data_IF_664729919362
#
_entry.id   IF_664729919362
#
_cell.length_a   1.000
_cell.length_b   1.000
_cell.length_c   1.000
_cell.angle_alpha   90.00
_cell.angle_beta   90.00
_cell.angle_gamma   90.00
#
_symmetry.space_group_name_H-M   'P 1'
#
loop_
_entity.id
_entity.type
_entity.pdbx_description
1 polymer ?
#
# COMPACT_ATOMS: atom_id res chain seq x y z
N UNK A 1 16.85 54.37 4.49
CA UNK A 1 17.38 52.97 5.39
C UNK A 1 16.45 52.23 6.24
N UNK A 2 14.99 51.79 5.64
CA UNK A 2 14.30 51.63 6.27
C UNK A 2 13.24 50.53 5.92
N UNK A 3 13.51 49.46 4.52
CA UNK A 3 12.78 48.86 4.05
C UNK A 3 13.18 47.46 4.34
N UNK A 4 14.93 47.40 4.25
CA UNK A 4 15.06 46.04 4.43
C UNK A 4 15.28 45.43 5.52
N UNK A 5 14.62 46.19 6.51
CA UNK A 5 14.10 44.91 7.72
C UNK A 5 12.88 43.96 7.74
N UNK A 6 12.07 45.21 6.93
CA UNK A 6 10.71 44.37 6.51
C UNK A 6 10.49 43.05 6.15
N UNK A 7 11.17 42.89 4.89
CA UNK A 7 11.23 41.94 4.15
C UNK A 7 11.98 40.79 4.71
N UNK A 8 12.76 41.05 5.68
CA UNK A 8 13.71 40.09 6.42
C UNK A 8 12.92 39.09 7.31
N UNK A 9 11.62 40.12 7.90
CA UNK A 9 10.88 39.84 9.20
C UNK A 9 9.85 38.70 8.31
N UNK A 10 9.66 38.79 7.23
CA UNK A 10 8.21 37.79 6.56
C UNK A 10 8.68 36.71 6.37
N UNK A 11 10.23 36.65 5.61
CA UNK A 11 10.66 35.01 5.28
C UNK A 11 11.12 34.37 6.47
N UNK A 12 11.05 34.82 7.17
CA UNK A 12 11.46 33.73 8.63
C UNK A 12 10.22 33.17 9.34
N UNK A 13 8.52 33.53 9.08
CA UNK A 13 7.74 32.98 9.81
C UNK A 13 7.48 31.25 9.47
N UNK A 14 8.18 30.50 10.44
CA UNK A 14 7.67 29.20 10.86
C UNK A 14 6.77 28.66 10.29
N UNK A 15 5.96 27.43 9.66
CA UNK A 15 5.32 26.87 9.80
C UNK A 15 4.47 26.53 10.32
N UNK A 16 3.43 26.63 10.75
CA UNK A 16 2.34 26.46 12.01
C UNK A 16 2.01 25.02 12.12
N UNK A 17 1.56 24.40 13.39
CA UNK A 17 0.78 23.57 13.53
C UNK A 17 -0.70 23.14 12.77
N UNK A 18 -1.29 24.43 12.58
CA UNK A 18 -2.47 24.49 12.15
C UNK A 18 -2.44 24.75 10.57
N UNK A 19 -1.10 25.37 9.96
CA UNK A 19 -0.50 25.35 8.59
C UNK A 19 -0.75 23.68 8.22
N UNK A 20 0.19 23.18 8.83
CA UNK A 20 0.63 21.87 8.44
C UNK A 20 -0.76 20.42 8.85
N UNK A 21 -1.60 20.92 9.58
CA UNK A 21 -3.01 20.12 9.50
C UNK A 21 -4.05 20.67 8.62
N UNK A 22 -4.25 21.90 8.42
CA UNK A 22 -4.34 22.29 6.97
C UNK A 22 -4.06 21.63 5.79
N UNK A 23 -3.02 21.49 5.78
CA UNK A 23 -2.08 21.15 4.29
C UNK A 23 -2.69 19.28 4.40
N UNK A 24 -2.46 18.60 5.67
CA UNK A 24 -2.31 17.34 6.08
C UNK A 24 -3.80 17.09 5.15
N UNK A 25 -5.18 17.33 5.80
CA UNK A 25 -5.97 17.42 5.10
C UNK A 25 -6.50 17.31 3.31
N UNK A 26 -6.00 18.34 2.71
CA UNK A 26 -5.44 19.02 1.61
C UNK A 26 -5.15 17.48 0.87
N UNK A 27 -3.81 17.25 1.45
CA UNK A 27 -2.64 16.12 0.70
C UNK A 27 -3.55 14.76 0.83
N UNK A 28 -4.69 14.71 2.12
CA UNK A 28 -5.26 13.26 2.43
C UNK A 28 -6.28 13.01 0.97
N UNK A 29 -6.92 14.09 0.96
CA UNK A 29 -8.31 14.80 -0.03
C UNK A 29 -7.88 14.39 -1.36
N UNK A 30 -7.08 15.42 -1.77
CA UNK A 30 -6.21 14.75 -3.14
C UNK A 30 -5.84 13.72 -3.50
N UNK A 31 -5.51 12.79 -2.49
CA UNK A 31 -5.05 11.48 -2.52
C UNK A 31 -6.16 10.78 -2.62
N UNK A 32 -6.95 11.19 -2.07
CA UNK A 32 -8.30 9.95 -1.80
C UNK A 32 -8.69 9.86 -3.23
N UNK A 33 -9.06 11.06 -3.98
CA UNK A 33 -9.88 11.57 -5.19
C UNK A 33 -8.71 10.63 -6.06
N UNK A 34 -7.35 11.29 -5.80
CA UNK A 34 -6.93 10.06 -7.05
C UNK A 34 -7.05 8.77 -7.13
N UNK A 35 -7.34 8.06 -5.59
CA UNK A 35 -7.11 6.81 -5.52
C UNK A 35 -8.20 6.11 -5.72
N UNK A 36 -9.63 6.97 -5.50
CA UNK A 36 -10.84 6.33 -6.08
C UNK A 36 -10.97 6.56 -8.04
N UNK A 37 -10.64 7.30 -8.66
CA UNK A 37 -10.25 6.63 -9.94
C UNK A 37 -9.09 5.54 -10.32
N UNK A 38 -7.62 5.82 -9.60
CA UNK A 38 -6.68 4.34 -10.06
C UNK A 38 -7.23 2.81 -9.48
N UNK A 39 -8.24 2.91 -8.56
CA UNK A 39 -9.03 1.97 -8.45
C UNK A 39 -9.54 0.87 -9.77
N UNK A 40 -10.67 1.68 -9.91
CA UNK A 40 -10.91 1.00 -11.22
C UNK A 40 -9.51 0.44 -12.17
N UNK A 41 -8.67 1.50 -12.19
CA UNK A 41 -7.47 1.01 -13.43
C UNK A 41 -7.31 -0.22 -12.70
N UNK A 42 -6.23 -0.42 -11.83
CA UNK A 42 -6.12 -1.64 -10.95
C UNK A 42 -6.68 -2.94 -11.03
N UNK A 43 -7.72 -2.46 -11.06
CA UNK A 43 -8.82 -3.87 -11.25
C UNK A 43 -9.21 -4.70 -12.52
N UNK A 44 -9.01 -3.58 -13.85
CA UNK A 44 -9.20 -4.22 -15.22
C UNK A 44 -8.25 -5.52 -15.39
N UNK A 45 -6.55 -4.98 -14.73
CA UNK A 45 -5.20 -5.48 -14.90
C UNK A 45 -5.51 -7.17 -14.03
N UNK A 46 -6.41 -7.64 -12.64
CA UNK A 46 -6.38 -8.39 -12.43
C UNK A 46 -7.55 -9.35 -12.19
N UNK A 47 -8.76 -8.43 -13.04
CA UNK A 47 -9.92 -9.27 -13.69
C UNK A 47 -9.95 -10.30 -15.42
N UNK A 48 -8.95 -9.45 -16.18
CA UNK A 48 -9.21 -9.53 -17.50
C UNK A 48 -7.48 -9.52 -18.09
N UNK A 49 -6.71 -9.09 -17.77
CA UNK A 49 -5.37 -9.39 -17.67
C UNK A 49 -4.98 -10.84 -18.36
N UNK A 50 -4.81 -11.98 -17.64
CA UNK A 50 -4.73 -13.24 -18.08
C UNK A 50 -5.84 -13.76 -19.17
N UNK A 51 -7.35 -13.03 -19.11
CA UNK A 51 -8.36 -13.43 -20.24
C UNK A 51 -7.76 -13.01 -21.80
N UNK A 52 -7.50 -11.96 -21.28
CA UNK A 52 -6.91 -10.73 -22.59
C UNK A 52 -5.47 -11.79 -23.62
N UNK A 53 -4.62 -12.09 -22.83
CA UNK A 53 -3.36 -12.89 -22.80
C UNK A 53 -3.52 -14.40 -23.60
N UNK A 54 -4.52 -15.04 -23.04
CA UNK A 54 -4.69 -16.35 -23.45
C UNK A 54 -5.44 -16.14 -24.78
N UNK A 55 -6.56 -15.10 -24.94
CA UNK A 55 -6.91 -14.97 -25.99
C UNK A 55 -6.19 -14.61 -27.88
N UNK A 56 -5.23 -13.97 -26.96
CA UNK A 56 -4.54 -13.65 -28.24
C UNK A 56 -2.98 -14.29 -27.79
N UNK A 57 -2.59 -15.05 -27.32
CA UNK A 57 -1.33 -16.23 -27.21
C UNK A 57 -1.86 -17.31 -27.65
N UNK A 58 -3.26 -17.78 -27.64
CA UNK A 58 -4.06 -18.31 -28.15
C UNK A 58 -3.81 -20.04 -27.55
N UNK A 59 -3.15 -19.85 -26.26
CA UNK A 59 -2.85 -20.87 -25.44
C UNK A 59 -2.80 -20.94 -24.14
N UNK A 60 -3.81 -21.39 -23.64
CA UNK A 60 -3.92 -21.38 -21.63
C UNK A 60 -2.65 -21.65 -21.21
N UNK A 61 -1.69 -22.85 -21.55
CA UNK A 61 -0.48 -22.75 -20.85
C UNK A 61 0.82 -21.53 -20.78
N UNK A 62 0.18 -20.07 -21.51
CA UNK A 62 0.70 -18.87 -21.12
C UNK A 62 0.41 -17.64 -20.54
N UNK A 63 -1.13 -18.65 -19.88
CA UNK A 63 -2.01 -17.20 -19.26
C UNK A 63 -1.44 -16.71 -17.59
N UNK A 64 -0.50 -17.47 -17.22
CA UNK A 64 0.55 -16.55 -15.95
C UNK A 64 1.44 -15.98 -15.99
N UNK A 65 2.13 -15.94 -17.90
CA UNK A 65 2.97 -14.64 -17.80
C UNK A 65 2.56 -13.45 -17.92
N UNK A 66 1.00 -12.95 -18.22
CA UNK A 66 0.94 -11.60 -17.82
C UNK A 66 0.88 -11.28 -16.73
N UNK A 67 0.52 -12.21 -15.91
CA UNK A 67 0.75 -11.74 -14.01
C UNK A 67 2.17 -11.83 -13.30
N UNK A 68 3.15 -12.61 -13.77
CA UNK A 68 4.27 -12.41 -13.99
C UNK A 68 5.04 -11.43 -14.52
N UNK A 69 4.36 -10.40 -15.37
CA UNK A 69 4.74 -9.40 -15.56
C UNK A 69 4.59 -7.93 -15.35
N UNK A 70 3.23 -8.11 -14.81
CA UNK A 70 2.72 -7.26 -14.50
C UNK A 70 3.37 -6.79 -12.98
N UNK A 71 3.47 -7.97 -12.11
CA UNK A 71 3.78 -8.20 -11.17
C UNK A 71 5.34 -7.29 -11.13
N UNK A 72 6.30 -8.18 -12.17
CA UNK A 72 7.80 -7.83 -12.21
C UNK A 72 7.81 -6.16 -12.58
N UNK A 73 6.62 -5.21 -13.63
CA UNK A 73 6.80 -4.61 -13.52
C UNK A 73 6.64 -3.35 -12.56
N UNK A 74 5.30 -3.80 -11.66
CA UNK A 74 4.85 -3.04 -10.33
C UNK A 74 6.20 -2.87 -9.58
N UNK A 75 7.47 -4.57 -9.35
CA UNK A 75 8.41 -4.58 -8.65
C UNK A 75 9.40 -2.95 -9.00
N UNK A 76 9.98 -3.23 -10.00
CA UNK A 76 10.98 -1.97 -10.79
C UNK A 76 10.31 -1.07 -10.61
N UNK A 77 8.73 -0.35 -11.16
CA UNK A 77 8.13 0.91 -11.04
C UNK A 77 8.41 1.37 -9.76
N UNK A 78 7.68 0.55 -8.69
CA UNK A 78 8.16 0.82 -7.08
C UNK A 78 9.65 1.25 -6.60
N UNK A 79 10.65 0.48 -6.75
CA UNK A 79 11.95 1.01 -6.83
C UNK A 79 12.16 2.95 -7.56
N UNK A 80 11.74 2.97 -8.95
CA UNK A 80 12.16 3.96 -9.50
C UNK A 80 10.93 5.11 -9.14
N UNK A 81 9.80 5.05 -8.71
CA UNK A 81 8.98 5.74 -8.04
C UNK A 81 9.39 6.11 -6.96
N UNK A 82 10.33 5.18 -5.98
CA UNK A 82 10.53 5.65 -4.58
C UNK A 82 11.66 6.85 -4.89
N UNK A 83 12.74 6.50 -5.56
CA UNK A 83 13.69 7.29 -6.07
C UNK A 83 13.11 8.61 -7.01
N UNK A 84 12.39 8.61 -7.53
CA UNK A 84 11.73 10.09 -8.47
C UNK A 84 11.29 10.42 -7.19
N UNK A 85 10.33 9.85 -5.96
CA UNK A 85 9.84 10.78 -4.63
C UNK A 85 11.01 11.26 -4.28
N UNK A 86 12.03 10.52 -3.86
CA UNK A 86 13.12 11.08 -3.22
C UNK A 86 13.66 11.99 -3.71
N UNK A 87 13.48 11.99 -5.22
CA UNK A 87 14.60 13.91 -5.77
C UNK A 87 13.44 14.78 -6.04
N UNK A 88 12.08 14.32 -6.48
CA UNK A 88 11.51 15.50 -7.31
C UNK A 88 10.08 14.95 -6.03
N UNK A 89 9.94 14.58 -4.97
CA UNK A 89 8.60 15.05 -4.45
C UNK A 89 7.52 13.72 -4.78
N UNK A 90 6.29 13.65 -3.59
CA UNK A 90 5.20 12.44 -3.50
C UNK A 90 4.81 12.88 -5.20
N UNK A 91 4.70 14.20 -5.53
CA UNK A 91 3.56 14.70 -6.97
C UNK A 91 4.20 13.80 -8.12
N UNK A 92 5.54 14.62 -8.32
CA UNK A 92 6.28 13.68 -9.32
C UNK A 92 5.91 12.82 -9.20
N UNK A 93 6.52 11.63 -8.21
CA UNK A 93 7.05 10.04 -8.34
C UNK A 93 5.42 9.35 -8.59
N UNK A 94 3.72 9.64 -8.00
CA UNK A 94 2.65 9.21 -7.72
C UNK A 94 2.33 9.57 -9.63
N UNK A 95 2.36 11.22 -9.91
CA UNK A 95 1.85 11.05 -11.06
C UNK A 95 2.36 10.47 -12.13
N UNK A 96 3.90 10.48 -12.39
CA UNK A 96 4.76 9.76 -13.55
C UNK A 96 4.02 8.37 -13.28
N UNK A 97 4.75 7.55 -12.34
CA UNK A 97 3.66 6.44 -11.83
C UNK A 97 2.20 5.88 -12.34
N UNK A 98 1.40 6.60 -12.11
CA UNK A 98 0.19 6.66 -12.66
C UNK A 98 0.08 7.13 -14.35
N UNK A 99 0.45 7.90 -14.83
CA UNK A 99 1.20 8.34 -16.39
C UNK A 99 1.65 7.28 -17.00
N UNK A 100 2.34 6.59 -16.65
CA UNK A 100 2.98 5.19 -17.48
C UNK A 100 2.46 4.26 -17.21
N UNK A 101 1.57 4.15 -16.17
CA UNK A 101 0.79 2.86 -16.12
C UNK A 101 -0.41 3.32 -16.76
N UNK A 102 -0.84 4.29 -17.57
CA UNK A 102 -1.82 5.12 -18.37
C UNK A 102 -1.86 4.18 -19.97
N UNK A 103 -0.30 4.79 -20.04
CA UNK A 103 0.68 4.50 -21.13
C UNK A 103 0.59 2.85 -21.44
N UNK A 104 1.07 2.23 -20.48
CA UNK A 104 0.71 0.63 -20.40
C UNK A 104 -0.56 0.33 -20.94
N UNK A 105 -1.46 0.78 -20.09
CA UNK A 105 -2.76 0.50 -20.39
C UNK A 105 -3.18 1.02 -22.23
N UNK A 106 -2.86 1.80 -22.54
CA UNK A 106 -3.20 2.33 -24.10
C UNK A 106 -2.01 0.82 -24.84
N UNK A 107 -0.82 0.55 -24.39
CA UNK A 107 -0.14 -0.14 -25.23
C UNK A 107 -1.39 -1.85 -25.37
N UNK A 108 -1.20 -2.26 -23.91
CA UNK A 108 -2.59 -3.34 -23.93
C UNK A 108 -3.47 -3.46 -25.27
N UNK A 109 -4.16 -2.41 -25.21
CA UNK A 109 -5.50 -1.83 -25.97
C UNK A 109 -4.91 -1.93 -27.71
N UNK A 110 -3.88 -1.65 -28.10
CA UNK A 110 -3.23 -1.38 -28.83
C UNK A 110 -2.25 -2.82 -29.39
N UNK A 111 -1.74 -3.21 -28.67
CA UNK A 111 -1.72 -4.82 -29.04
C UNK A 111 -2.39 -6.00 -28.80
N UNK A 112 -3.66 -5.48 -28.16
CA UNK A 112 -5.07 -6.50 -28.66
C UNK A 112 -5.33 -6.23 -29.74
N UNK A 113 -5.89 -5.29 -30.71
CA UNK A 113 -6.16 -4.14 -31.67
C UNK A 113 -5.37 -5.10 -32.86
N UNK A 114 -4.01 -5.08 -32.76
CA UNK A 114 -3.30 -5.28 -33.81
C UNK A 114 -2.75 -7.06 -33.89
N UNK A 115 -3.04 -7.39 -32.57
CA UNK A 115 -3.10 -8.96 -32.74
C UNK A 115 -1.42 -9.03 -32.43
N UNK A 116 -0.50 -8.32 -31.70
CA UNK A 116 0.41 -8.20 -31.34
C UNK A 116 0.87 -9.01 -29.67
N UNK A 117 1.51 -10.19 -29.70
CA UNK A 117 1.63 -10.97 -28.26
C UNK A 117 2.92 -9.90 -27.42
N UNK A 118 3.98 -9.92 -28.10
CA UNK A 118 4.91 -9.15 -27.68
C UNK A 118 4.52 -7.69 -26.91
N UNK A 119 4.07 -6.90 -28.13
CA UNK A 119 3.80 -5.72 -27.87
C UNK A 119 2.52 -5.47 -26.50
N UNK A 120 1.74 -6.76 -26.27
CA UNK A 120 0.92 -6.37 -25.14
C UNK A 120 1.39 -7.09 -23.88
N UNK A 121 2.31 -8.11 -24.33
CA UNK A 121 3.08 -8.32 -23.02
C UNK A 121 4.15 -7.60 -22.53
N UNK A 122 4.77 -6.87 -23.18
CA UNK A 122 5.47 -5.62 -22.79
C UNK A 122 4.56 -4.25 -22.59
N UNK A 123 3.32 -4.09 -22.71
CA UNK A 123 2.47 -2.97 -22.25
C UNK A 123 2.14 -3.64 -20.89
N UNK A 124 1.88 -4.70 -20.91
CA UNK A 124 1.47 -5.54 -19.32
C UNK A 124 2.59 -5.38 -18.48
N UNK A 125 3.86 -5.29 -18.96
CA UNK A 125 4.90 -4.91 -17.58
C UNK A 125 5.19 -3.51 -17.35
N UNK A 126 4.47 -2.86 -18.47
CA UNK A 126 4.71 -0.98 -18.10
C UNK A 126 3.53 -0.79 -17.43
N UNK A 127 2.07 -1.76 -17.65
CA UNK A 127 0.92 -1.26 -16.75
C UNK A 127 1.20 -1.25 -15.45
N UNK A 128 1.86 -2.48 -14.83
CA UNK A 128 2.52 -2.77 -13.84
C UNK A 128 2.84 -1.54 -12.51
N UNK A 129 3.04 -0.01 -13.67
CA UNK A 129 3.89 1.15 -12.60
C UNK A 129 2.34 1.96 -11.73
N UNK A 130 1.34 1.36 -12.63
CA UNK A 130 -0.19 1.87 -12.03
C UNK A 130 -0.07 1.04 -10.98
N UNK A 131 -0.09 0.02 -10.68
CA UNK A 131 -0.49 -0.73 -9.45
C UNK A 131 0.46 -0.07 -8.30
N UNK A 132 1.81 0.08 -8.22
CA UNK A 132 2.94 0.18 -7.47
C UNK A 132 2.35 1.96 -7.10
N UNK A 133 2.63 2.71 -8.27
CA UNK A 133 1.68 3.99 -7.75
C UNK A 133 0.54 3.84 -6.79
N UNK A 134 -0.51 3.07 -6.89
CA UNK A 134 -1.73 3.28 -6.15
C UNK A 134 -1.51 2.45 -4.55
N UNK A 135 -0.60 1.52 -4.64
CA UNK A 135 0.37 1.29 -3.15
C UNK A 135 1.24 2.10 -2.94
N UNK A 136 2.20 2.68 -3.06
CA UNK A 136 2.85 3.94 -3.06
C UNK A 136 1.90 5.37 -2.42
N UNK A 137 0.88 5.59 -2.59
CA UNK A 137 -0.24 6.46 -2.60
C UNK A 137 -0.18 6.74 -0.93
N UNK A 138 -0.19 5.78 -0.73
CA UNK A 138 -0.41 5.59 0.98
C UNK A 138 0.66 6.72 1.57
N UNK A 139 1.84 6.56 1.70
CA UNK A 139 3.20 7.35 1.77
C UNK A 139 2.74 8.46 2.36
N UNK A 140 2.13 9.09 0.59
CA UNK A 140 1.96 10.60 0.94
C UNK A 140 1.22 10.74 1.54
N UNK A 141 -0.13 10.10 2.20
CA UNK A 141 -0.98 10.46 3.29
C UNK A 141 -0.04 10.33 4.49
N UNK A 142 1.11 10.10 4.66
CA UNK A 142 1.78 9.55 5.96
C UNK A 142 2.12 10.77 6.24
N UNK A 143 3.15 11.28 5.30
CA UNK A 143 4.15 12.06 5.25
C UNK A 143 3.99 13.46 6.37
N UNK A 144 3.10 14.21 6.35
CA UNK A 144 2.89 15.26 7.40
C UNK A 144 1.89 15.13 8.76
N UNK A 145 0.93 13.47 8.42
CA UNK A 145 0.93 13.13 9.73
C UNK A 145 1.49 12.75 10.46
N UNK A 146 0.90 13.71 11.83
CA UNK A 146 1.73 13.23 13.17
C UNK A 146 2.03 11.98 13.47
N UNK A 147 2.56 11.49 14.37
CA UNK A 147 3.12 10.26 15.04
C UNK A 147 1.59 9.28 15.54
N UNK A 148 0.92 9.77 15.67
CA UNK A 148 -0.48 9.33 16.28
C UNK A 148 -1.48 9.01 15.84
N UNK A 149 -1.16 9.80 14.10
CA UNK A 149 -2.20 10.07 13.24
C UNK A 149 -1.55 9.18 12.03
N UNK A 150 -0.64 8.54 12.08
CA UNK A 150 -0.01 8.06 10.47
C UNK A 150 -0.84 6.94 10.12
N UNK A 151 -0.71 6.42 10.89
CA UNK A 151 -2.21 4.49 10.83
C UNK A 151 -3.19 4.97 10.38
N UNK A 152 -3.99 6.18 10.75
CA UNK A 152 -5.30 6.58 10.18
C UNK A 152 -5.47 7.39 8.88
N UNK A 153 -3.88 7.86 8.68
CA UNK A 153 -3.93 8.50 7.29
C UNK A 153 -3.49 7.59 5.80
N UNK A 154 -2.42 6.36 6.41
CA UNK A 154 -2.19 5.10 6.05
C UNK A 154 -3.64 4.50 5.40
N UNK A 155 -4.43 4.32 6.49
CA UNK A 155 -6.12 3.69 6.30
C UNK A 155 -7.15 4.33 5.37
N UNK A 156 -7.21 5.96 5.95
CA UNK A 156 -7.92 6.36 4.72
C UNK A 156 -7.51 5.99 3.11
N UNK A 157 -6.26 6.32 2.69
CA UNK A 157 -5.99 6.12 1.43
C UNK A 157 -6.01 4.61 0.97
N UNK A 158 -5.72 3.64 1.81
CA UNK A 158 -6.16 2.28 1.37
C UNK A 158 -7.88 1.88 1.64
N UNK A 159 -8.53 2.94 1.93
CA UNK A 159 -10.27 2.65 2.12
C UNK A 159 -11.13 3.15 0.69
N UNK A 160 -10.06 4.24 0.49
CA UNK A 160 -10.25 5.05 -1.32
C UNK A 160 -10.24 3.85 -1.79
N UNK A 161 -8.99 2.88 -2.13
CA UNK A 161 -9.07 2.20 -2.91
C UNK A 161 -9.79 1.50 -3.32
N UNK A 162 -10.45 0.72 -1.94
CA UNK A 162 -11.88 -0.23 -2.03
C UNK A 162 -12.83 -0.07 -3.15
N UNK A 163 -13.07 1.68 -3.18
CA UNK A 163 -13.86 1.62 -3.70
C UNK A 163 -14.39 1.80 -5.05
N UNK A 164 -12.93 1.73 -5.79
CA UNK A 164 -12.15 1.32 -7.28
C UNK A 164 -12.09 0.27 -7.45
N UNK A 165 -11.50 -0.49 -6.19
CA UNK A 165 -11.33 -2.20 -6.46
C UNK A 165 -12.46 -2.93 -6.89
N UNK A 166 -13.72 -2.97 -6.08
CA UNK A 166 -15.32 -3.33 -6.10
C UNK A 166 -15.52 -3.03 -6.97
N UNK A 167 -15.91 -1.47 -7.85
CA UNK A 167 -16.60 -0.73 -8.61
C UNK A 167 -15.71 -1.64 -10.20
N UNK A 168 -14.55 -1.84 -10.05
CA UNK A 168 -14.02 -2.09 -11.49
C UNK A 168 -14.27 -3.49 -11.71
N UNK A 169 -14.44 -4.92 -10.81
CA UNK A 169 -15.19 -6.14 -11.90
C UNK A 169 -16.16 -5.83 -12.31
N UNK A 170 -17.37 -4.89 -11.87
CA UNK A 170 -18.56 -4.54 -12.28
C UNK A 170 -18.52 -3.82 -13.44
N UNK A 171 -18.09 -2.84 -13.60
CA UNK A 171 -17.26 -2.16 -15.05
C UNK A 171 -16.76 -3.11 -15.98
N UNK A 172 -16.44 -3.94 -15.75
CA UNK A 172 -16.19 -5.33 -17.05
C UNK A 172 -17.36 -5.16 -17.93
N UNK A 173 -17.82 -5.79 -18.09
CA UNK A 173 -18.92 -5.98 -18.59
C UNK A 173 -19.37 -5.13 -19.43
N UNK A 174 -19.80 -3.84 -18.65
CA UNK A 174 -20.25 -2.38 -19.41
C UNK A 174 -19.05 -1.96 -20.39
N UNK A 175 -17.78 -1.76 -19.82
CA UNK A 175 -16.46 -1.13 -20.53
C UNK A 175 -16.62 -2.13 -21.78
N UNK A 176 -16.44 -3.40 -22.04
CA UNK A 176 -16.36 -4.45 -22.32
C UNK A 176 -17.35 -4.35 -24.04
N UNK A 177 -18.80 -3.92 -23.75
CA UNK A 177 -19.93 -3.54 -24.34
C UNK A 177 -19.63 -2.41 -25.05
N UNK A 178 -19.17 -1.57 -24.84
CA UNK A 178 -18.71 -0.47 -25.19
C UNK A 178 -17.62 -0.03 -25.58
N UNK A 179 -16.58 -1.24 -25.62
CA UNK A 179 -15.39 -2.00 -26.58
C UNK A 179 -15.60 -2.05 -27.70
N UNK A 180 -16.86 -3.30 -27.78
CA UNK A 180 -17.37 -3.59 -29.04
C UNK A 180 -18.02 -2.74 -29.55
N UNK A 181 -19.00 -1.44 -29.20
CA UNK A 181 -19.93 -0.69 -30.40
C UNK A 181 -18.79 -0.28 -30.60
N UNK A 182 -17.45 0.35 -30.54
CA UNK A 182 -16.47 1.18 -31.73
C UNK A 182 -15.10 0.12 -31.99
N UNK A 183 -15.92 -1.18 -32.03
CA UNK A 183 -14.98 -2.14 -33.17
C UNK A 183 -13.67 -2.71 -31.98
N UNK A 184 -13.37 -1.89 -31.06
CA UNK A 184 -12.21 -2.90 -30.30
C UNK A 184 -13.01 -4.24 -29.81
N UNK A 185 -11.79 -5.40 -29.52
CA UNK A 185 -11.84 -5.86 -28.48
C UNK A 185 -12.72 -6.09 -27.34
N UNK A 186 -13.84 -7.13 -27.01
CA UNK A 186 -14.34 -6.88 -25.81
C UNK A 186 -13.74 -7.08 -24.47
N UNK A 187 -12.68 -7.98 -24.11
CA UNK A 187 -11.45 -7.80 -23.18
C UNK A 187 -11.08 -6.77 -23.03
N UNK A 188 -10.50 -5.50 -24.16
CA UNK A 188 -9.62 -4.41 -24.15
C UNK A 188 -10.25 -2.89 -23.29
N UNK A 189 -11.26 -3.11 -23.16
CA UNK A 189 -12.40 -2.43 -22.71
C UNK A 189 -11.81 -2.05 -21.13
N UNK A 190 -11.72 -2.75 -20.80
CA UNK A 190 -11.43 -2.79 -19.36
C UNK A 190 -9.94 -1.74 -18.99
N UNK A 191 -9.46 -2.09 -20.43
CA UNK A 191 -7.88 -1.31 -20.08
C UNK A 191 -8.00 0.07 -21.05
N UNK A 192 -9.34 0.07 -21.84
CA UNK A 192 -9.33 1.50 -22.14
C UNK A 192 -10.21 2.64 -20.91
N UNK A 193 -10.77 1.85 -20.03
CA UNK A 193 -11.58 2.18 -18.85
C UNK A 193 -9.82 2.93 -17.83
N UNK A 194 -9.03 1.98 -17.68
CA UNK A 194 -7.96 1.80 -16.79
C UNK A 194 -6.59 2.93 -17.28
N UNK A 195 -6.55 3.41 -19.12
CA UNK A 195 -6.08 4.29 -19.13
C UNK A 195 -6.62 5.89 -19.08
N UNK A 196 -7.90 6.06 -19.04
CA UNK A 196 -8.48 6.99 -18.68
C UNK A 196 -8.18 7.24 -16.67
N UNK A 197 -8.69 6.17 -16.23
CA UNK A 197 -8.71 6.32 -14.72
C UNK A 197 -7.29 6.97 -14.24
N UNK A 198 -6.00 6.38 -14.68
CA UNK A 198 -4.73 6.39 -14.23
C UNK A 198 -4.34 7.37 -14.85
N UNK A 199 -4.75 8.07 -16.14
CA UNK A 199 -4.67 9.14 -16.62
C UNK A 199 -4.76 10.85 -15.48
N UNK A 200 -6.53 10.42 -15.32
CA UNK A 200 -6.73 10.87 -14.54
C UNK A 200 -6.31 11.26 -13.21
N UNK A 201 -6.02 10.58 -12.53
CA UNK A 201 -5.70 10.39 -11.07
C UNK A 201 -4.09 11.03 -11.23
N UNK A 202 -2.96 10.74 -12.51
CA UNK A 202 -1.62 11.77 -12.47
C UNK A 202 -1.87 12.47 -12.72
N UNK A 203 -3.00 13.58 -13.68
CA UNK A 203 -3.32 14.91 -13.53
C UNK A 203 -3.68 15.60 -12.41
N UNK A 204 -4.73 14.93 -11.50
CA UNK A 204 -4.96 15.48 -10.59
C UNK A 204 -4.36 15.54 -9.10
N UNK A 205 -3.10 14.57 -9.36
CA UNK A 205 -2.15 14.40 -8.31
C UNK A 205 -1.12 15.78 -9.01
N UNK A 206 -0.28 15.77 -10.38
CA UNK A 206 0.83 16.38 -11.23
C UNK A 206 -0.15 18.32 -11.02
N UNK A 207 -1.22 18.41 -10.89
CA UNK A 207 -2.02 19.63 -10.70
C UNK A 207 -2.48 19.98 -9.02
N UNK A 208 -3.09 18.99 -8.39
CA UNK A 208 -3.50 19.75 -6.92
C UNK A 208 -2.31 19.27 -6.00
N UNK A 209 -1.56 18.34 -5.93
CA UNK A 209 -0.97 17.52 -4.91
C UNK A 209 0.21 18.76 -5.05
N UNK A 210 -0.39 20.15 -4.18
CA UNK A 210 0.92 21.03 -4.37
C UNK A 210 0.40 21.97 -2.93
N UNK A 211 1.36 22.32 -1.96
CA UNK A 211 2.62 21.69 -2.05
C UNK A 211 2.67 20.48 -1.51
N UNK A 212 3.89 19.70 -2.18
CA UNK A 212 4.34 18.62 -1.79
C UNK A 212 4.80 17.88 -0.62
N UNK A 213 3.99 16.54 -0.26
CA UNK A 213 3.94 16.67 1.09
C UNK A 213 5.14 16.35 1.41
N UNK A 214 6.18 15.78 0.61
CA UNK A 214 7.25 15.15 0.98
C UNK A 214 8.74 16.60 1.42
N UNK A 215 8.41 17.24 0.38
CA UNK A 215 9.25 18.55 0.37
C UNK A 215 8.98 19.17 1.38
N UNK A 216 7.62 19.41 1.93
CA UNK A 216 7.25 20.20 3.30
C UNK A 216 7.74 19.01 4.29
N UNK A 217 7.67 17.54 4.62
CA UNK A 217 8.06 17.46 6.03
C UNK A 217 9.92 17.43 6.05
N UNK A 218 10.14 17.29 4.74
CA UNK A 218 11.64 17.73 4.60
C UNK A 218 12.07 19.01 4.90
N UNK A 219 11.37 20.33 4.73
CA UNK A 219 11.56 21.49 4.83
C UNK A 219 11.33 21.49 6.47
N UNK A 220 9.74 20.93 7.22
CA UNK A 220 10.20 21.42 8.32
C UNK A 220 11.12 20.40 9.66
N UNK A 221 11.47 19.06 8.79
CA UNK A 221 12.71 18.92 9.65
C UNK A 221 14.07 19.08 9.94
N UNK A 222 14.53 20.34 8.98
CA UNK A 222 15.57 21.05 8.49
C UNK A 222 15.45 22.54 9.60
N UNK A 223 14.32 22.84 9.79
CA UNK A 223 14.27 24.47 10.80
C UNK A 223 14.74 23.90 12.06
N UNK A 224 15.55 25.34 12.21
CA UNK A 224 16.13 25.03 13.91
C UNK A 224 14.67 24.65 14.94
N UNK A 225 15.09 24.57 15.98
CA UNK A 225 14.33 24.02 16.94
C UNK A 225 13.49 25.37 17.57
N UNK A 226 14.16 26.22 17.72
CA UNK A 226 13.72 28.11 18.09
C UNK A 226 12.46 28.49 17.57
N UNK A 227 12.94 27.88 15.83
CA UNK A 227 11.94 28.47 15.19
C UNK A 227 10.24 27.72 15.16
N UNK A 228 10.35 26.49 16.17
CA UNK A 228 9.60 25.61 15.96
C UNK A 228 8.24 25.75 17.17
N UNK A 229 8.61 27.39 17.99
CA UNK A 229 8.05 27.46 19.08
C UNK A 229 6.27 27.43 18.79
N UNK A 230 5.86 27.19 20.08
CA UNK A 230 3.99 27.61 19.71
C UNK A 230 4.22 28.84 20.44
N UNK A 231 3.04 29.93 19.82
CA UNK A 231 2.64 31.00 19.97
C UNK A 231 2.74 31.39 21.53
N UNK A 232 3.12 32.92 21.20
CA UNK A 232 4.01 33.42 21.74
C UNK A 232 2.91 33.44 23.48
N UNK A 233 3.84 33.61 24.34
CA UNK A 233 3.68 34.30 25.82
C UNK A 233 2.36 35.08 25.88
N UNK A 234 1.56 35.09 26.27
CA UNK A 234 1.08 36.62 26.90
C UNK A 234 1.71 37.24 27.89
N UNK A 235 1.93 37.92 28.26
CA UNK A 235 2.51 38.11 29.53
C UNK A 235 1.73 38.84 30.69
N UNK A 236 1.61 37.62 31.82
CA UNK A 236 0.76 37.67 33.24
C UNK A 236 0.22 36.99 33.82
N UNK A 237 0.45 35.64 33.99
CA UNK A 237 -0.01 34.48 34.93
C UNK A 237 1.12 33.58 35.64
N UNK A 238 1.39 34.45 36.73
CA UNK A 238 2.31 33.44 37.38
C UNK A 238 2.14 32.05 37.68
N UNK A 239 3.00 31.20 36.98
CA UNK A 239 2.32 29.54 36.98
C UNK A 239 2.50 28.64 38.71
N UNK A 240 1.98 28.36 39.14
CA UNK A 240 1.99 26.71 40.12
C UNK A 240 1.42 25.77 39.29
N UNK A 241 1.63 25.01 38.15
CA UNK A 241 1.89 23.58 37.80
C UNK A 241 2.67 22.87 36.88
N UNK A 242 3.79 22.16 37.84
CA UNK A 242 4.71 21.33 36.83
C UNK A 242 4.02 20.33 35.94
N UNK A 243 4.26 20.30 35.03
CA UNK A 243 3.82 18.82 34.09
C UNK A 243 2.94 18.36 33.80
N UNK A 244 2.93 18.73 32.09
CA UNK A 244 2.20 18.40 30.85
C UNK A 244 2.67 18.62 29.76
N UNK A 245 3.91 18.58 28.70
CA UNK A 245 4.27 18.82 27.87
C UNK A 245 3.29 18.32 26.96
N UNK A 246 2.16 18.83 26.52
CA UNK A 246 1.87 17.92 25.36
C UNK A 246 1.50 18.80 24.10
N UNK A 247 2.36 19.17 23.79
CA UNK A 247 3.01 20.13 22.31
C UNK A 247 3.26 18.54 21.11
N UNK A 248 2.61 18.66 20.22
CA UNK A 248 2.49 17.45 19.06
C UNK A 248 4.46 17.98 18.91
N UNK A 249 5.00 16.47 19.18
CA UNK A 249 6.67 16.24 18.87
C UNK A 249 6.92 16.06 17.58
N UNK A 250 6.22 17.28 16.58
CA UNK A 250 7.09 17.33 15.31
C UNK A 250 8.34 17.62 15.33
N UNK A 251 9.47 16.35 15.65
CA UNK A 251 10.22 16.39 15.38
C UNK A 251 11.70 15.71 16.14
N UNK A 252 10.84 14.56 17.05
CA UNK A 252 11.80 13.55 17.71
C UNK A 252 12.78 13.01 16.34
N UNK A 253 14.22 13.15 16.63
CA UNK A 253 15.21 12.57 16.03
C UNK A 253 14.53 11.06 15.38
N UNK A 254 13.97 10.75 14.48
CA UNK A 254 14.06 8.81 14.62
C UNK A 254 15.42 8.46 14.59
N UNK A 255 15.51 7.68 15.94
CA UNK A 255 16.46 6.89 16.38
C UNK A 255 16.70 5.51 15.13
N UNK A 256 17.93 5.89 14.20
CA UNK A 256 17.61 5.01 13.23
C UNK A 256 18.26 4.22 13.82
N UNK A 257 17.42 3.36 14.05
CA UNK A 257 17.63 1.55 14.62
C UNK A 257 17.13 0.40 12.69
N UNK A 258 18.37 0.61 12.35
CA UNK A 258 18.54 -0.72 11.35
C UNK A 258 17.49 -1.75 11.25
N UNK A 259 17.62 -2.17 12.47
CA UNK A 259 16.31 -3.08 12.75
C UNK A 259 15.01 -3.24 13.26
N UNK A 260 14.62 -1.81 13.27
CA UNK A 260 13.35 -1.62 13.30
C UNK A 260 12.83 -1.30 11.60
N UNK A 261 13.42 -0.95 10.57
CA UNK A 261 13.54 -0.73 9.17
C UNK A 261 13.19 -2.31 8.73
N UNK A 262 14.09 -2.77 9.23
CA UNK A 262 14.09 -4.44 8.78
C UNK A 262 12.40 -5.10 9.59
N UNK A 263 12.61 -5.24 10.53
CA UNK A 263 11.28 -5.67 11.39
C UNK A 263 9.78 -4.94 10.56
N UNK A 264 9.43 -3.23 9.94
CA UNK A 264 8.26 -3.01 9.25
C UNK A 264 8.73 -4.35 7.75
N UNK A 265 9.78 -4.13 6.79
CA UNK A 265 9.72 -4.96 5.52
C UNK A 265 9.59 -6.13 5.88
N UNK A 266 10.00 -6.85 6.86
CA UNK A 266 10.64 -8.43 7.19
C UNK A 266 8.43 -8.62 7.61
N UNK A 267 7.69 -7.95 8.15
CA UNK A 267 6.39 -7.96 7.96
C UNK A 267 5.50 -7.96 7.19
N UNK A 268 6.02 -6.49 6.33
CA UNK A 268 4.98 -6.75 5.27
C UNK A 268 5.48 -7.15 4.25
N UNK A 269 6.70 -8.28 3.86
CA UNK A 269 6.96 -9.17 3.34
C UNK A 269 6.39 -10.32 3.51
N UNK A 270 6.51 -10.78 4.82
CA UNK A 270 5.69 -12.22 4.88
C UNK A 270 4.04 -12.32 5.23
N UNK A 271 3.42 -11.13 5.38
CA UNK A 271 1.66 -11.51 5.53
C UNK A 271 2.03 -11.09 3.59
N UNK A 272 2.33 -10.47 3.02
CA UNK A 272 2.04 -10.19 1.31
C UNK A 272 2.33 -11.54 1.00
N UNK A 273 3.52 -12.08 1.27
CA UNK A 273 3.72 -13.91 0.88
C UNK A 273 2.64 -14.99 1.16
N UNK A 274 2.24 -14.95 2.38
CA UNK A 274 1.41 -15.67 2.59
C UNK A 274 0.05 -15.31 2.05
N UNK A 275 -0.19 -14.48 2.22
CA UNK A 275 -1.64 -14.09 1.48
C UNK A 275 -1.56 -13.94 0.12
N UNK A 276 -0.73 -13.61 -0.57
CA UNK A 276 -0.77 -13.74 -1.83
C UNK A 276 -0.44 -15.44 -2.20
N UNK A 277 -0.05 -16.67 -1.47
CA UNK A 277 0.23 -17.98 -2.13
C UNK A 277 -0.75 -19.07 -1.36
N UNK A 278 -1.48 -18.61 -0.20
CA UNK A 278 -2.79 -18.81 0.07
C UNK A 278 -4.41 -18.69 -0.53
N UNK A 279 -4.07 -16.87 -0.89
CA UNK A 279 -5.55 -16.61 -2.18
C UNK A 279 -5.21 -16.83 -3.69
N UNK A 280 -3.87 -17.46 -3.94
CA UNK A 280 -3.43 -18.08 -5.59
C UNK A 280 -4.67 -19.30 -5.80
N UNK A 281 -4.19 -20.21 -4.38
CA UNK A 281 -4.70 -21.04 -4.80
C UNK A 281 -6.30 -21.79 -4.51
N UNK A 282 -6.34 -21.01 -4.05
CA UNK A 282 -7.47 -21.06 -3.73
C UNK A 282 -9.17 -21.15 -4.13
N UNK A 283 -9.00 -20.74 -5.11
CA UNK A 283 -10.06 -20.98 -6.70
C UNK A 283 -9.52 -22.04 -7.17
N UNK A 284 -8.45 -22.79 -7.10
CA UNK A 284 -8.33 -23.98 -7.53
C UNK A 284 -8.22 -24.75 -7.05
N UNK A 285 -8.49 -24.77 -5.65
CA UNK A 285 -8.79 -26.03 -4.73
C UNK A 285 -10.35 -26.16 -4.44
N UNK A 286 -11.48 -24.74 -4.32
CA UNK A 286 -12.83 -24.93 -4.49
C UNK A 286 -13.38 -25.69 -6.11
N UNK A 287 -12.66 -25.71 -6.97
CA UNK A 287 -12.75 -26.16 -8.50
C UNK A 287 -12.35 -27.53 -8.23
N UNK A 288 -11.75 -27.95 -7.96
CA UNK A 288 -11.16 -29.51 -7.78
C UNK A 288 -12.16 -30.42 -6.91
N UNK A 289 -12.66 -29.63 -5.87
CA UNK A 289 -13.81 -30.08 -5.29
C UNK A 289 -15.39 -29.51 -5.46
N UNK A 290 -15.43 -29.29 -6.85
CA UNK A 290 -16.72 -29.31 -8.06
C UNK A 290 -17.29 -27.99 -7.79
N UNK A 291 -16.83 -26.78 -6.87
CA UNK A 291 -17.66 -25.90 -6.92
C UNK A 291 -17.60 -24.85 -8.30
N UNK A 292 -18.49 -24.24 -8.24
CA UNK A 292 -18.58 -23.37 -9.38
C UNK A 292 -18.11 -22.25 -9.24
N UNK A 293 -18.38 -20.97 -10.28
CA UNK A 293 -17.78 -19.75 -10.25
C UNK A 293 -18.17 -18.76 -9.34
N UNK A 294 -19.71 -19.19 -8.72
CA UNK A 294 -20.23 -17.69 -7.86
C UNK A 294 -19.37 -18.46 -6.32
N UNK A 295 -19.57 -19.28 -5.98
CA UNK A 295 -18.65 -19.57 -4.68
C UNK A 295 -17.30 -19.02 -4.90
N UNK A 296 -16.86 -18.92 -5.88
CA UNK A 296 -15.08 -18.79 -5.99
C UNK A 296 -15.55 -17.49 -5.99
N UNK A 297 -15.96 -16.99 -6.18
CA UNK A 297 -16.60 -15.23 -6.03
C UNK A 297 -17.05 -14.69 -5.41
N UNK A 298 -17.92 -15.53 -4.49
CA UNK A 298 -18.11 -15.05 -3.02
C UNK A 298 -16.60 -15.13 -2.15
N UNK A 299 -15.82 -16.26 -2.10
CA UNK A 299 -15.15 -16.20 -1.23
C UNK A 299 -13.62 -15.03 -1.57
N UNK A 300 -13.53 -14.69 -2.86
CA UNK A 300 -12.31 -13.93 -3.49
C UNK A 300 -13.07 -12.55 -2.80
N UNK A 301 -14.17 -12.38 -3.21
CA UNK A 301 -14.85 -11.21 -2.80
C UNK A 301 -14.75 -10.54 -1.00
N UNK A 302 -15.21 -11.54 -0.10
CA UNK A 302 -14.86 -11.64 1.04
C UNK A 302 -13.49 -11.06 1.46
N UNK A 303 -12.63 -12.37 0.57
CA UNK A 303 -10.89 -11.60 1.01
C UNK A 303 -10.54 -10.25 0.79
N UNK A 304 -10.84 -9.95 -0.67
CA UNK A 304 -10.42 -8.50 -0.93
C UNK A 304 -11.43 -7.08 -0.04
N UNK A 305 -12.70 -7.37 -0.21
CA UNK A 305 -13.31 -6.85 1.44
C UNK A 305 -12.11 -6.60 2.92
N UNK A 306 -11.93 -7.87 3.16
CA UNK A 306 -10.80 -7.67 4.41
C UNK A 306 -9.91 -6.94 4.29
N UNK A 307 -9.13 -7.26 3.19
CA UNK A 307 -7.92 -6.33 2.90
C UNK A 307 -8.10 -5.03 2.89
N UNK A 308 -9.45 -4.72 3.06
CA UNK A 308 -9.25 -2.90 2.71
C UNK A 308 -10.42 -2.36 3.70
N UNK A 309 -11.48 -2.90 4.01
CA UNK A 309 -12.41 -2.53 4.94
C UNK A 309 -12.38 -2.36 6.29
N UNK A 310 -11.29 -2.79 7.10
CA UNK A 310 -10.76 -3.01 8.33
C UNK A 310 -9.81 -2.27 8.17
N UNK A 311 -9.25 -1.50 7.49
CA UNK A 311 -7.99 -0.47 7.46
C UNK A 311 -8.16 0.99 8.35
N UNK A 312 -9.26 1.80 8.68
CA UNK A 312 -9.54 2.31 9.54
C UNK A 312 -9.29 2.01 11.09
N UNK A 313 -10.16 0.64 11.43
CA UNK A 313 -10.14 -0.16 12.69
C UNK A 313 -8.03 -0.45 12.55
N UNK A 314 -7.59 -1.02 11.86
CA UNK A 314 -6.25 -1.27 11.77
C UNK A 314 -5.24 0.16 11.91
N UNK A 315 -5.56 1.02 11.18
CA UNK A 315 -4.66 2.39 11.37
C UNK A 315 -4.89 2.83 12.85
N UNK A 316 -6.20 2.88 13.80
CA UNK A 316 -6.87 3.52 14.79
C UNK A 316 -5.85 2.46 15.87
N UNK A 317 -5.85 1.43 15.94
CA UNK A 317 -5.34 0.07 16.32
C UNK A 317 -3.23 0.56 16.54
N UNK A 318 -2.65 0.85 15.47
CA UNK A 318 -1.99 1.39 15.15
C UNK A 318 -1.01 2.53 15.87
N UNK A 319 -2.04 3.62 15.74
CA UNK A 319 -2.03 4.86 16.57
C UNK A 319 -2.06 4.75 17.85
N UNK A 320 -3.24 3.99 18.52
CA UNK A 320 -3.40 3.96 19.57
C UNK A 320 -2.44 3.01 20.56
N UNK A 321 -2.17 1.38 20.36
CA UNK A 321 -1.27 0.43 20.88
C UNK A 321 0.06 0.86 20.36
N UNK A 322 -0.01 1.34 19.19
CA UNK A 322 1.56 1.28 18.67
C UNK A 322 2.36 0.16 17.38
N UNK A 323 2.74 0.80 16.58
CA UNK A 323 3.07 -0.77 15.90
C UNK A 323 3.43 -1.73 16.18
N UNK A 324 4.68 -2.48 16.78
CA UNK A 324 4.85 -3.36 17.09
C UNK A 324 3.42 -4.30 17.55
N UNK A 325 2.33 -4.05 18.26
CA UNK A 325 1.21 -5.12 18.86
C UNK A 325 0.39 -5.45 17.37
N UNK A 326 0.09 -3.91 16.55
CA UNK A 326 -0.43 -4.26 15.43
C UNK A 326 0.27 -5.64 14.71
N UNK A 327 1.36 -5.75 14.20
CA UNK A 327 2.17 -6.12 13.37
C UNK A 327 2.07 -7.75 13.89
N UNK A 328 2.24 -7.51 15.60
CA UNK A 328 1.77 -9.02 16.44
C UNK A 328 0.68 -9.78 15.82
N UNK A 329 -0.85 -9.16 16.16
CA UNK A 329 -2.03 -9.31 15.85
C UNK A 329 -2.39 -9.76 14.13
N UNK A 330 -1.37 -8.91 13.10
CA UNK A 330 -1.29 -9.33 11.82
C UNK A 330 -0.62 -11.08 12.32
N UNK A 331 0.33 -11.03 12.32
CA UNK A 331 1.08 -12.47 12.72
C UNK A 331 -0.02 -13.57 13.35
N UNK A 332 -0.59 -13.41 14.47
CA UNK A 332 -1.34 -14.18 14.68
C UNK A 332 -3.11 -14.45 14.26
N UNK A 333 -3.36 -13.16 12.86
CA UNK A 333 -4.23 -13.55 12.48
C UNK A 333 -3.88 -14.09 11.19
N UNK A 334 -2.51 -13.67 10.55
CA UNK A 334 -2.55 -15.00 9.43
C UNK A 334 -2.28 -16.22 10.20
N UNK A 335 -1.75 -16.36 11.05
CA UNK A 335 -1.40 -18.12 11.62
C UNK A 335 -2.75 -18.62 11.58
N UNK A 336 -3.90 -17.55 12.21
CA UNK A 336 -5.34 -18.56 12.33
C UNK A 336 -6.12 -18.74 10.85
N UNK A 337 -5.61 -17.92 10.18
CA UNK A 337 -6.17 -17.78 8.25
C UNK A 337 -5.48 -19.21 7.97
N UNK A 338 -4.25 -19.58 7.82
CA UNK A 338 -3.66 -20.64 7.89
C UNK A 338 -3.89 -22.04 8.19
N UNK A 339 -3.86 -21.69 9.95
CA UNK A 339 -4.79 -23.21 10.57
C UNK A 339 -5.87 -23.06 10.26
N UNK A 340 -7.14 -22.63 10.15
CA UNK A 340 -8.61 -22.64 9.26
C UNK A 340 -8.50 -22.81 8.04
N UNK A 341 -7.51 -22.52 6.99
CA UNK A 341 -7.23 -23.42 5.83
C UNK A 341 -7.35 -24.50 4.98
N UNK A 342 -6.23 -25.00 6.36
CA UNK A 342 -5.26 -26.58 6.58
C UNK A 342 -6.60 -27.35 7.34
N UNK A 343 -7.26 -27.02 7.77
CA UNK A 343 -8.32 -27.42 8.59
C UNK A 343 -9.69 -27.70 8.16
N UNK A 344 -9.81 -26.69 6.57
CA UNK A 344 -11.20 -26.62 5.91
C UNK A 344 -11.28 -27.47 5.07
N UNK A 345 -12.85 -28.32 5.54
CA UNK A 345 -12.90 -29.28 4.32
C UNK A 345 -13.34 -28.71 3.24
N UNK A 346 -12.56 -29.66 1.99
CA UNK A 346 -12.48 -28.84 0.76
C UNK A 346 -13.47 -28.63 0.01
N UNK A 347 -15.07 -28.99 0.69
CA UNK A 347 -16.57 -28.90 0.52
C UNK A 347 -17.35 -27.15 1.18
N UNK A 348 -16.60 -26.90 2.40
CA UNK A 348 -16.94 -26.04 3.29
C UNK A 348 -16.31 -24.66 2.49
N UNK A 349 -17.36 -24.13 1.52
CA UNK A 349 -17.51 -22.91 0.92
C UNK A 349 -16.97 -21.91 2.24
N UNK A 350 -17.99 -22.09 3.38
CA UNK A 350 -18.26 -20.63 4.72
C UNK A 350 -16.64 -20.92 5.22
N UNK A 351 -16.07 -21.53 5.88
CA UNK A 351 -14.87 -22.27 6.12
C UNK A 351 -13.43 -21.46 5.46
N UNK A 352 -13.45 -22.08 4.07
CA UNK A 352 -12.49 -20.99 3.45
C UNK A 352 -12.94 -19.72 3.04
N UNK A 353 -13.66 -18.92 3.53
CA UNK A 353 -14.21 -17.73 3.34
C UNK A 353 -14.17 -17.11 4.63
N UNK A 354 -14.51 -17.75 5.79
CA UNK A 354 -13.25 -17.56 7.05
C UNK A 354 -12.10 -17.24 6.90
N UNK A 355 -11.17 -18.17 6.40
CA UNK A 355 -9.68 -18.31 6.17
C UNK A 355 -9.54 -17.63 5.28
N UNK A 356 -9.65 -16.74 4.23
CA UNK A 356 -9.51 -15.67 3.41
C UNK A 356 -10.52 -14.59 4.19
N UNK A 357 -10.95 -14.30 4.67
CA UNK A 357 -11.32 -13.13 5.48
C UNK A 357 -10.22 -12.58 6.34
N UNK A 358 -10.10 -13.88 7.73
CA UNK A 358 -8.14 -13.40 8.17
C UNK A 358 -6.87 -13.35 7.23
N UNK A 359 -6.94 -13.92 6.65
CA UNK A 359 -6.09 -13.57 5.35
C UNK A 359 -5.81 -12.28 5.00
N UNK A 360 -6.96 -11.89 4.47
CA UNK A 360 -7.08 -10.62 3.96
C UNK A 360 -7.35 -9.88 5.51
N UNK A 361 -7.70 -9.57 6.42
CA UNK A 361 -7.01 -8.58 7.77
C UNK A 361 -5.89 -8.92 7.75
N UNK A 362 -5.54 -10.08 7.75
CA UNK A 362 -3.87 -10.48 8.60
C UNK A 362 -2.69 -9.68 7.45
N UNK A 363 -3.30 -9.69 6.39
CA UNK A 363 -2.41 -8.75 5.21
C UNK A 363 -2.70 -7.43 5.62
N UNK A 364 -3.81 -6.79 5.89
CA UNK A 364 -4.42 -5.11 6.05
C UNK A 364 -3.11 -4.64 7.51
N UNK A 365 -3.66 -5.61 8.96
CA UNK A 365 -2.79 -5.09 9.62
C UNK A 365 -0.97 -5.21 9.57
N UNK A 366 -0.68 -6.07 8.67
CA UNK A 366 0.58 -5.98 8.46
C UNK A 366 1.11 -5.07 7.48
N UNK A 367 0.38 -4.06 6.43
CA UNK A 367 0.44 -3.57 5.76
C UNK A 367 0.26 -2.27 6.36
N UNK A 368 -0.63 -2.00 6.82
CA UNK A 368 -0.89 -0.33 7.86
C UNK A 368 -0.27 -0.32 9.01
N UNK A 369 0.54 -1.41 9.88
CA UNK A 369 1.44 -1.07 10.85
C UNK A 369 2.46 -0.99 10.08
N UNK A 370 3.16 -1.96 9.24
CA UNK A 370 4.31 -1.89 8.70
C UNK A 370 4.52 -0.39 8.03
N UNK A 371 3.97 -0.07 7.13
CA UNK A 371 3.80 1.40 6.59
C UNK A 371 3.82 2.31 7.49
N UNK A 372 3.15 2.42 8.54
CA UNK A 372 3.37 3.54 9.64
C UNK A 372 4.78 3.62 10.77
N UNK A 373 4.63 2.27 10.60
CA UNK A 373 6.36 1.84 11.66
C UNK A 373 7.98 2.29 10.40
N UNK A 374 7.37 2.34 9.23
CA UNK A 374 8.47 2.72 7.78
C UNK A 374 8.71 4.37 8.05
N UNK A 375 7.58 4.63 8.15
CA UNK A 375 7.75 6.38 7.97
C UNK A 375 8.10 6.56 9.28
N UNK A 376 7.68 6.28 10.63
CA UNK A 376 8.20 6.72 11.83
C UNK A 376 9.69 6.37 11.71
N UNK A 377 10.60 5.26 11.04
CA UNK A 377 11.71 5.31 11.67
C UNK A 377 13.17 5.88 10.57
N UNK A 378 12.19 6.14 9.34
CA UNK A 378 13.00 6.62 8.08
C UNK A 378 12.58 8.67 8.37
N UNK A 379 13.91 8.93 8.15
CA UNK A 379 14.27 10.50 7.81
C UNK A 379 13.63 10.89 6.49
N UNK A 380 12.98 11.82 6.79
CA UNK A 380 12.27 12.79 5.15
C UNK A 380 13.20 12.89 4.18
N UNK A 381 14.73 12.86 4.38
CA UNK A 381 15.69 12.66 3.77
C UNK A 381 15.98 11.55 2.78
N UNK A 382 15.54 10.29 3.05
CA UNK A 382 15.46 8.93 2.69
C UNK A 382 14.51 8.28 2.49
N UNK A 383 13.18 8.99 3.12
CA UNK A 383 11.92 8.16 2.98
C UNK A 383 11.34 7.05 2.15
N UNK A 384 10.95 8.28 0.95
CA UNK A 384 10.63 7.42 -0.15
C UNK A 384 11.45 6.38 -1.00
N UNK A 385 13.14 6.84 -1.00
CA UNK A 385 13.94 5.87 -1.09
C UNK A 385 14.15 4.70 -0.69
N UNK A 386 13.39 4.42 0.98
CA UNK A 386 13.37 3.50 1.48
C UNK A 386 12.33 2.57 1.51
N UNK A 387 11.25 3.00 1.43
CA UNK A 387 10.26 3.05 1.13
C UNK A 387 10.16 2.15 -0.67
N UNK A 388 10.19 2.99 -1.14
CA UNK A 388 9.87 2.18 -3.01
C UNK A 388 11.07 0.94 -2.79
N UNK A 389 11.90 1.01 -1.95
CA UNK A 389 12.83 -0.09 -1.99
C UNK A 389 12.08 -1.50 -1.57
N UNK A 390 11.74 -1.38 -0.20
CA UNK A 390 10.57 -2.03 0.96
C UNK A 390 9.70 -2.51 -0.46
N UNK A 391 8.87 -1.88 -0.72
CA UNK A 391 8.05 -2.21 -2.12
C UNK A 391 8.19 -3.20 -2.98
N UNK A 392 9.56 -2.83 -3.37
CA UNK A 392 10.30 -3.50 -4.28
C UNK A 392 10.15 -5.40 -3.66
N UNK A 393 10.64 -5.22 -2.51
CA UNK A 393 10.77 -6.56 -1.86
C UNK A 393 9.73 -7.44 -1.39
N UNK A 394 8.66 -6.28 -0.96
CA UNK A 394 7.13 -6.97 -0.59
C UNK A 394 6.21 -7.52 -2.12
N UNK A 395 6.92 -6.95 -3.32
CA UNK A 395 6.18 -7.63 -4.78
C UNK A 395 7.16 -8.66 -4.74
N UNK A 396 8.18 -9.29 -4.75
CA UNK A 396 9.02 -10.11 -4.67
C UNK A 396 8.27 -11.05 -3.65
N UNK A 397 8.68 -10.96 -2.47
CA UNK A 397 7.81 -11.65 -1.76
C UNK A 397 6.31 -12.15 -2.20
N UNK A 398 5.38 -11.14 -2.50
CA UNK A 398 3.93 -11.90 -2.83
C UNK A 398 4.31 -12.63 -4.60
N UNK A 399 5.24 -12.24 -5.18
CA UNK A 399 5.57 -13.34 -6.57
C UNK A 399 6.03 -14.44 -6.22
N UNK A 400 7.01 -14.55 -5.07
CA UNK A 400 7.62 -16.04 -4.89
C UNK A 400 6.38 -16.75 -4.31
N UNK A 401 5.12 -16.09 -3.17
CA UNK A 401 4.21 -16.74 -2.74
C UNK A 401 3.36 -17.07 -3.76
N UNK A 402 2.93 -16.59 -5.17
CA UNK A 402 2.71 -16.98 -5.41
C UNK A 402 2.52 -18.32 -6.69
N UNK A 403 3.91 -18.19 -7.22
CA UNK A 403 4.83 -19.13 -7.68
C UNK A 403 4.77 -20.32 -6.80
N UNK A 404 5.58 -20.37 -5.65
CA UNK A 404 5.52 -21.46 -4.64
C UNK A 404 4.18 -21.96 -4.58
N UNK A 405 3.60 -21.45 -4.28
CA UNK A 405 1.70 -21.87 -3.92
C UNK A 405 1.46 -23.19 -4.32
N UNK A 406 1.76 -23.24 -6.02
CA UNK A 406 1.53 -24.45 -6.56
C UNK A 406 2.30 -25.38 -6.71
N UNK A 407 3.51 -25.44 -6.42
CA UNK A 407 4.56 -26.83 -6.34
C UNK A 407 3.91 -27.35 -4.11
N UNK A 408 3.83 -26.32 -3.95
CA UNK A 408 3.25 -26.87 -2.15
C UNK A 408 2.52 -27.64 -2.19
N UNK A 409 1.39 -26.99 -3.13
CA UNK A 409 -0.23 -27.99 -3.97
C UNK A 409 0.13 -29.27 -3.86
N UNK A 410 0.75 -29.21 -4.96
CA UNK A 410 1.21 -30.25 -6.03
C UNK A 410 2.02 -31.72 -5.23
N UNK A 411 2.71 -31.39 -3.96
CA UNK A 411 3.82 -31.78 -2.76
C UNK A 411 2.54 -32.55 -1.44
N UNK A 412 1.83 -31.70 -1.19
CA UNK A 412 0.87 -32.09 -0.26
C UNK A 412 -0.64 -31.61 -0.03
N UNK A 413 -1.02 -31.14 -1.23
CA UNK A 413 -2.70 -30.27 -1.41
C UNK A 413 -2.66 -28.93 -0.56
N UNK A 414 -3.56 -28.39 -0.58
CA UNK A 414 -3.91 -26.79 -0.11
C UNK A 414 -3.75 -27.17 1.87
N UNK A 415 -4.29 -28.06 2.51
CA UNK A 415 -4.19 -28.32 3.27
C UNK A 415 -2.36 -27.98 4.25
N UNK A 416 -1.66 -28.90 3.04
CA UNK A 416 0.12 -28.44 3.69
C UNK A 416 0.31 -26.68 3.36
N UNK A 417 -0.42 -25.84 2.51
CA UNK A 417 -0.04 -24.51 1.86
C UNK A 417 -0.49 -23.83 3.37
N UNK A 418 -1.42 -24.12 3.92
CA UNK A 418 -2.50 -23.36 4.99
C UNK A 418 -1.24 -23.73 6.04
N UNK A 419 -1.02 -24.99 6.43
CA UNK A 419 -0.05 -24.79 7.48
C UNK A 419 1.64 -24.57 7.04
N UNK A 420 1.90 -24.13 6.26
CA UNK A 420 3.38 -23.37 6.00
C UNK A 420 2.81 -22.35 5.95
N UNK A 421 1.62 -21.67 5.38
CA UNK A 421 0.97 -19.95 5.97
C UNK A 421 1.12 -19.84 7.43
N UNK A 422 0.51 -20.70 8.36
CA UNK A 422 0.46 -20.73 9.61
C UNK A 422 2.18 -20.54 10.39
N UNK A 423 2.88 -21.42 10.01
CA UNK A 423 4.41 -21.73 10.29
C UNK A 423 4.82 -19.79 10.00
N UNK A 424 5.09 -19.57 8.81
CA UNK A 424 5.83 -18.58 8.21
C UNK A 424 5.43 -17.27 9.11
N UNK A 425 3.77 -17.50 9.46
CA UNK A 425 3.63 -16.50 10.24
C UNK A 425 4.06 -16.28 11.87
N UNK A 426 4.10 -17.49 12.17
CA UNK A 426 4.65 -17.85 13.60
C UNK A 426 5.85 -16.95 13.66
N UNK A 427 7.16 -16.43 12.24
CA UNK A 427 8.31 -15.71 12.28
C UNK A 427 8.15 -14.20 12.44
N UNK A 428 7.01 -13.77 12.51
CA UNK A 428 6.32 -12.19 13.01
C UNK A 428 6.27 -12.45 14.52
N UNK A 429 6.13 -13.22 15.48
CA UNK A 429 5.59 -13.09 17.02
C UNK A 429 7.32 -12.96 17.71
N UNK A 430 8.18 -13.50 17.41
CA UNK A 430 9.33 -13.73 17.94
C UNK A 430 10.50 -12.15 17.33
N UNK A 431 10.37 -11.69 16.05
CA UNK A 431 10.58 -10.30 15.64
C UNK A 431 9.93 -9.29 16.23
N UNK A 432 8.97 -9.32 16.41
CA UNK A 432 8.02 -8.04 17.46
C UNK A 432 8.45 -8.56 18.77
N UNK A 433 8.41 -9.23 19.33
CA UNK A 433 8.96 -9.29 21.00
C UNK A 433 10.36 -8.71 21.16
N UNK A 434 11.39 -9.20 19.96
CA UNK A 434 12.49 -8.35 20.73
C UNK A 434 12.73 -7.49 20.12
N UNK A 435 11.92 -6.59 18.85
CA UNK A 435 11.78 -5.10 19.17
C UNK A 435 11.20 -4.47 20.03
N UNK A 436 9.88 -4.56 20.58
CA UNK A 436 9.86 -4.17 22.26
C UNK A 436 10.69 -4.35 22.86
N UNK A 437 11.58 -5.50 23.41
CA UNK A 437 12.48 -5.35 24.54
C UNK A 437 13.94 -4.54 24.43
N UNK A 438 13.88 -4.29 22.74
CA UNK A 438 15.31 -3.30 22.38
C UNK A 438 14.73 -2.49 22.81
N UNK A 439 13.66 -1.46 22.83
CA UNK A 439 12.66 0.14 23.14
C UNK A 439 12.83 -0.26 24.25
N UNK A 440 12.11 -0.90 24.93
CA UNK A 440 12.51 -0.69 26.51
C UNK A 440 13.70 -0.33 27.26
N UNK A 441 14.52 -1.36 26.92
CA UNK A 441 16.50 -1.08 26.89
C UNK A 441 16.64 0.42 26.85
N UNK A 442 16.03 1.25 25.97
CA UNK A 442 16.75 1.93 25.53
C UNK A 442 16.12 2.90 26.02
N UNK A 443 14.94 3.07 26.54
CA UNK A 443 14.19 4.50 27.32
C UNK A 443 14.81 3.59 29.24
N UNK A 444 15.17 2.73 29.21
CA UNK A 444 15.09 2.39 30.62
C UNK A 444 17.35 2.86 30.95
N UNK A 445 17.50 3.08 30.23
CA UNK A 445 18.74 3.47 29.77
C UNK A 445 18.88 4.91 29.47
N UNK A 446 18.23 5.68 29.30
CA UNK A 446 17.82 7.28 29.02
C UNK A 446 18.68 7.75 30.79
N UNK A 447 19.66 8.53 30.87
CA UNK A 447 19.63 8.89 32.43
C UNK A 447 18.50 9.63 33.30
N UNK A 448 17.86 9.45 34.00
CA UNK A 448 16.99 10.20 34.91
C UNK A 448 17.36 11.99 35.19
N UNK A 449 17.28 12.02 34.50
CA UNK A 449 17.82 13.91 34.85
C UNK A 449 17.42 14.19 35.91
N UNK A 450 18.72 14.28 37.42
CA UNK A 450 17.88 15.00 38.50
C UNK A 450 18.79 16.38 38.46
#
# INVERSE_FOLDING_TARGET
MGDRSRYASEGAAGITAAEVATLQRRVLLVTVVAQLLAGAGLAAGITVGALLAEDVLGSTGWAGIPAALFTAGSAVAATVQGRLSQAYGRRVGLATGYGVGAVGSVGIVVGAVTDQPILLLAAMTVYGSGAAANLQARYAGADLAPPDGRGRAVSTILVATTVGAVAGPNLVAWTGRLAADVGLPVLSGPFVLAAFAYAAAALVLAALLRPDPLLVARRIATMPVETRSPVADEPGVADTTAGADVGPRLGARPGRSTGSVALAATAMVLTTLVMVAVMTMTPVHLRDHGHGLGPVGVVIGVHVAFMYLPSPLSGWLADRYGRPPVLALAGLTLLSAGVVAALAPGDSVVLLAVALALLGLGWNLGLVGGTAMLTDVTSAGERARTQGNVDLVVALGGATGGMGSGAVVAIGGFGLLGWCGAGLSLLLLPAVVRAGRARDATEESAPSGT
#
